data_IF_995734602989
#
_entry.id   IF_995734602989
#
_cell.length_a   1.000
_cell.length_b   1.000
_cell.length_c   1.000
_cell.angle_alpha   90.00
_cell.angle_beta   90.00
_cell.angle_gamma   90.00
#
_symmetry.space_group_name_H-M   'P 1'
#
loop_
_entity.id
_entity.type
_entity.pdbx_description
1 polymer ?
#
# COMPACT_ATOMS: atom_id res chain seq x y z
N UNK A 1 -5.73 -43.33 16.81
CA UNK A 1 -4.76 -42.54 17.26
C UNK A 1 -4.88 -41.18 16.45
N UNK A 2 -5.99 -40.36 16.61
CA UNK A 2 -6.51 -39.29 15.68
C UNK A 2 -6.10 -38.22 16.25
N UNK A 3 -5.12 -37.25 15.72
CA UNK A 3 -4.14 -35.98 16.07
C UNK A 3 -5.49 -35.30 16.04
N UNK A 4 -6.04 -34.16 16.97
CA UNK A 4 -6.95 -33.70 16.76
C UNK A 4 -6.44 -32.37 16.19
N UNK A 5 -6.59 -31.64 15.08
CA UNK A 5 -5.84 -30.83 14.09
C UNK A 5 -6.31 -29.38 14.58
N UNK A 6 -6.26 -28.86 16.00
CA UNK A 6 -6.69 -27.52 16.86
C UNK A 6 -6.20 -26.82 15.74
N UNK A 7 -7.49 -26.25 15.48
CA UNK A 7 -7.84 -24.73 14.72
C UNK A 7 -6.94 -23.77 15.28
N UNK A 8 -5.40 -23.41 14.39
CA UNK A 8 -4.60 -22.72 15.07
C UNK A 8 -6.03 -21.22 15.34
N UNK A 9 -5.41 -20.34 16.49
CA UNK A 9 -6.41 -19.15 16.96
C UNK A 9 -6.65 -18.49 15.72
N UNK A 10 -7.80 -17.75 15.40
CA UNK A 10 -7.71 -17.19 14.72
C UNK A 10 -7.11 -16.08 15.06
N UNK A 11 -5.94 -15.11 14.63
CA UNK A 11 -5.59 -14.11 14.99
C UNK A 11 -6.75 -13.20 14.83
N UNK A 12 -6.49 -12.52 16.05
CA UNK A 12 -7.86 -11.38 16.00
C UNK A 12 -7.54 -10.02 14.71
N UNK A 13 -8.29 -10.56 13.93
CA UNK A 13 -8.17 -9.45 13.26
C UNK A 13 -8.23 -8.46 13.51
N UNK A 14 -7.18 -7.39 13.81
CA UNK A 14 -7.14 -5.73 14.01
C UNK A 14 -8.06 -5.07 13.37
N UNK A 15 -9.27 -5.12 13.46
CA UNK A 15 -9.96 -4.54 11.72
C UNK A 15 -9.32 -2.90 11.78
N UNK A 16 -8.68 -2.87 10.95
CA UNK A 16 -8.20 -1.74 10.57
C UNK A 16 -8.99 -0.83 10.81
N UNK A 17 -9.19 0.53 11.02
CA UNK A 17 -10.15 1.77 10.68
C UNK A 17 -9.56 2.13 9.84
N UNK A 18 -11.34 2.44 8.50
CA UNK A 18 -11.22 2.59 7.33
C UNK A 18 -10.32 4.15 6.82
N UNK A 19 -10.22 5.06 8.28
CA UNK A 19 -9.95 6.17 8.20
C UNK A 19 -7.69 5.72 8.59
N UNK A 20 -7.36 4.60 8.78
CA UNK A 20 -6.35 4.63 9.05
C UNK A 20 -5.21 4.00 7.31
N UNK A 21 -6.35 3.29 6.37
CA UNK A 21 -5.86 2.81 5.17
C UNK A 21 -5.88 3.87 4.41
N UNK A 22 -3.95 4.04 3.83
CA UNK A 22 -3.37 5.26 3.78
C UNK A 22 -3.10 4.71 2.01
N UNK A 23 -3.07 3.30 1.71
CA UNK A 23 -2.84 2.96 0.43
C UNK A 23 -3.72 1.14 0.31
N UNK A 24 -4.52 1.47 -1.51
CA UNK A 24 -5.04 -0.17 -1.50
C UNK A 24 -4.32 0.16 -2.95
N UNK A 25 -4.38 -1.49 -3.08
CA UNK A 25 -4.02 -1.75 -4.68
C UNK A 25 -5.67 -2.25 -5.54
N UNK A 26 -5.27 -1.60 -6.56
CA UNK A 26 -6.70 -1.68 -7.62
C UNK A 26 -5.97 -2.67 -8.67
N UNK A 27 -7.38 -2.71 -9.50
CA UNK A 27 -7.50 -3.54 -10.82
C UNK A 27 -6.80 -2.57 -11.88
N UNK A 28 -7.04 -2.73 -12.84
CA UNK A 28 -7.03 -1.77 -14.18
C UNK A 28 -7.96 -1.87 -14.80
N UNK A 29 -9.21 -1.41 -13.91
CA UNK A 29 -10.16 -0.86 -14.08
C UNK A 29 -10.82 0.31 -13.06
N UNK A 30 -9.74 0.07 -12.51
CA UNK A 30 -9.67 1.10 -10.61
C UNK A 30 -10.94 0.38 -9.88
N UNK A 31 -11.28 -0.81 -9.46
CA UNK A 31 -11.58 -1.29 -8.56
C UNK A 31 -10.57 -1.90 -7.39
N UNK A 32 -11.20 -1.90 -6.44
CA UNK A 32 -10.00 -2.42 -5.31
C UNK A 32 -10.00 -3.72 -4.95
N UNK A 33 -8.60 -4.45 -5.65
CA UNK A 33 -8.13 -5.49 -5.78
C UNK A 33 -8.13 -6.69 -5.18
N UNK A 34 -8.91 -7.57 -4.76
CA UNK A 34 -8.85 -8.71 -4.24
C UNK A 34 -8.09 -10.24 -4.38
N UNK A 35 -7.65 -10.62 -5.35
CA UNK A 35 -6.97 -11.20 -5.96
C UNK A 35 -5.96 -10.98 -7.09
N UNK A 36 -4.92 -12.02 -6.94
CA UNK A 36 -3.47 -11.97 -7.79
C UNK A 36 -3.67 -12.19 -9.48
N UNK A 37 -3.04 -10.90 -10.21
CA UNK A 37 -1.70 -10.80 -9.74
C UNK A 37 -1.73 -8.90 -9.22
N UNK A 38 -3.38 -8.43 -9.29
CA UNK A 38 -3.92 -6.77 -9.07
C UNK A 38 -3.49 -6.46 -7.35
N UNK A 39 -4.06 -7.56 -7.18
CA UNK A 39 -3.27 -8.03 -5.24
C UNK A 39 -2.70 -9.06 -5.46
N UNK A 40 -0.84 -8.30 -4.93
CA UNK A 40 0.03 -9.48 -5.56
C UNK A 40 0.40 -10.35 -4.40
N UNK A 41 -0.14 -9.58 -2.92
CA UNK A 41 -0.35 -10.86 -1.42
C UNK A 41 -1.62 -10.66 -0.99
N UNK A 42 -2.79 -10.53 -1.80
CA UNK A 42 -3.43 -11.11 -1.02
C UNK A 42 -4.15 -10.41 0.35
N UNK A 43 -3.34 -9.43 0.07
CA UNK A 43 -3.63 -8.29 1.25
C UNK A 43 -5.69 -8.08 1.05
N UNK A 44 -6.14 -8.08 2.49
CA UNK A 44 -7.29 -8.26 3.10
C UNK A 44 -7.99 -6.40 2.13
N UNK A 45 -9.02 -6.64 1.27
CA UNK A 45 -9.46 -5.12 1.03
C UNK A 45 -8.53 -4.23 0.09
N UNK A 46 -7.81 -5.18 -0.68
CA UNK A 46 -6.30 -4.14 -1.15
C UNK A 46 -5.63 -3.77 -0.47
N UNK A 47 -5.74 -3.83 0.92
CA UNK A 47 -4.47 -2.95 1.87
C UNK A 47 -2.94 -3.17 2.18
N UNK A 48 -2.40 -1.86 1.31
CA UNK A 48 -0.83 -1.99 0.77
C UNK A 48 0.07 -1.12 1.58
N UNK A 49 -1.06 -0.17 2.77
CA UNK A 49 -0.28 1.02 3.61
C UNK A 49 -1.24 1.42 4.48
N UNK A 50 -0.80 1.81 5.74
CA UNK A 50 -1.68 2.44 7.36
C UNK A 50 -1.00 3.14 7.69
N UNK A 51 -1.60 3.96 7.77
CA UNK A 51 -0.97 5.65 8.83
C UNK A 51 -1.43 5.44 10.38
N UNK A 52 -0.90 5.87 11.34
CA UNK A 52 -1.70 6.57 12.79
C UNK A 52 -2.34 7.23 12.34
N UNK A 53 -3.47 7.78 13.99
CA UNK A 53 -4.53 8.55 13.99
C UNK A 53 -4.39 9.95 13.94
N UNK A 54 -3.04 10.22 13.94
CA UNK A 54 -2.45 11.57 13.87
C UNK A 54 -1.66 11.69 12.92
N UNK A 55 -1.88 10.73 11.76
CA UNK A 55 -1.01 11.01 10.51
C UNK A 55 0.22 10.95 10.66
N UNK A 56 1.13 10.97 11.44
CA UNK A 56 2.13 11.08 11.42
C UNK A 56 3.63 10.00 11.05
N UNK A 57 3.16 8.60 11.75
CA UNK A 57 3.79 7.52 10.70
C UNK A 57 2.70 6.87 9.78
N UNK A 58 3.34 6.46 8.44
CA UNK A 58 2.95 5.65 7.51
C UNK A 58 3.85 4.46 7.20
N UNK A 59 3.35 3.59 6.94
CA UNK A 59 4.07 2.73 6.41
C UNK A 59 3.29 1.62 5.53
N UNK A 60 4.44 1.23 4.49
CA UNK A 60 3.38 0.70 3.80
C UNK A 60 4.69 -0.71 3.07
N UNK A 61 3.79 -1.76 1.94
CA UNK A 61 4.61 -2.13 1.35
C UNK A 61 5.03 -1.96 0.05
N UNK A 62 4.52 -1.12 -0.66
CA UNK A 62 4.98 -0.75 -2.05
C UNK A 62 6.45 0.06 -1.31
N UNK A 63 7.35 0.11 -2.79
CA UNK A 63 8.56 0.63 -2.21
C UNK A 63 8.72 2.01 -3.58
N UNK A 64 7.96 3.16 -2.80
CA UNK A 64 7.64 4.88 -3.39
C UNK A 64 9.10 4.73 -3.46
N UNK A 65 10.04 4.69 -3.07
CA UNK A 65 11.98 4.93 -3.13
C UNK A 65 12.52 4.80 -3.91
N UNK A 66 12.19 3.76 -4.72
CA UNK A 66 12.83 2.96 -5.75
C UNK A 66 12.10 3.53 -7.45
N UNK A 67 10.99 4.98 -7.56
CA UNK A 67 10.16 5.11 -8.50
C UNK A 67 10.15 6.36 -8.02
N UNK A 68 11.13 7.32 -7.97
CA UNK A 68 10.76 8.59 -7.12
C UNK A 68 10.61 9.72 -8.73
N UNK A 69 11.75 8.69 -9.42
CA UNK A 69 11.61 9.46 -11.02
C UNK A 69 11.20 8.42 -11.75
N UNK A 70 10.61 9.39 -13.03
CA UNK A 70 9.73 8.72 -14.15
C UNK A 70 10.36 7.50 -14.57
N UNK A 71 11.57 7.61 -14.97
CA UNK A 71 12.94 6.94 -15.49
C UNK A 71 12.77 5.55 -14.98
N UNK A 72 12.28 5.63 -13.37
CA UNK A 72 12.86 4.13 -12.99
C UNK A 72 11.85 3.51 -13.46
N UNK A 73 10.20 3.95 -13.58
CA UNK A 73 9.01 2.95 -13.78
C UNK A 73 9.23 2.21 -14.81
N UNK A 74 8.22 0.86 -14.97
CA UNK A 74 8.35 0.31 -15.54
C UNK A 74 7.36 0.71 -16.83
N UNK A 75 6.31 1.14 -16.38
CA UNK A 75 5.80 1.96 -17.51
C UNK A 75 5.29 2.71 -17.23
N UNK A 76 5.40 4.26 -17.48
CA UNK A 76 4.50 5.36 -16.99
C UNK A 76 4.01 6.34 -18.38
N UNK A 77 2.77 7.62 -18.15
CA UNK A 77 2.21 7.86 -19.19
C UNK A 77 3.68 8.67 -20.21
N UNK A 78 3.60 9.03 -21.85
CA UNK A 78 4.43 9.55 -22.48
C UNK A 78 4.13 11.26 -21.64
N UNK A 79 5.36 11.89 -22.13
CA UNK A 79 4.92 13.38 -21.40
C UNK A 79 5.58 13.39 -20.22
N UNK A 80 5.00 12.61 -19.15
CA UNK A 80 5.40 12.86 -17.61
C UNK A 80 6.78 13.40 -17.55
N UNK A 81 7.42 14.61 -17.01
CA UNK A 81 8.74 14.90 -16.70
C UNK A 81 9.49 14.05 -15.60
N UNK A 82 10.81 14.79 -14.80
CA UNK A 82 12.02 14.15 -14.76
C UNK A 82 10.76 12.88 -12.96
N UNK A 83 10.35 13.75 -12.26
CA UNK A 83 9.77 13.54 -11.23
C UNK A 83 8.49 12.56 -11.35
N UNK A 84 8.33 11.44 -10.82
CA UNK A 84 6.92 10.65 -10.52
C UNK A 84 5.91 11.32 -9.34
N UNK A 85 5.10 10.73 -9.40
CA UNK A 85 3.68 11.39 -8.41
C UNK A 85 4.69 10.79 -6.94
N UNK A 86 5.38 9.86 -7.13
CA UNK A 86 5.61 8.75 -5.35
C UNK A 86 6.72 10.19 -4.95
N UNK A 87 7.41 11.07 -5.85
CA UNK A 87 8.37 11.69 -4.80
C UNK A 87 7.70 13.03 -3.73
N UNK A 88 6.36 12.64 -4.50
CA UNK A 88 5.38 13.95 -3.44
C UNK A 88 5.44 13.22 -1.83
N UNK A 89 5.31 12.12 -2.04
CA UNK A 89 5.26 12.02 -0.52
C UNK A 89 6.73 11.67 0.85
N UNK A 90 7.73 12.35 -0.22
CA UNK A 90 9.15 12.71 0.27
C UNK A 90 8.86 14.52 0.69
N UNK A 91 8.51 14.90 -0.41
CA UNK A 91 8.24 16.49 -0.53
C UNK A 91 7.03 17.08 0.88
N UNK A 92 6.17 16.16 0.83
CA UNK A 92 5.29 16.77 1.79
C UNK A 92 5.53 16.31 3.29
N UNK A 93 6.64 15.14 3.53
CA UNK A 93 7.30 14.85 5.00
C UNK A 93 7.95 16.49 4.92
N UNK A 94 9.23 16.87 4.11
CA UNK A 94 9.83 17.64 4.06
C UNK A 94 9.17 19.25 4.65
N UNK A 95 8.04 19.33 4.02
CA UNK A 95 7.23 20.60 4.03
C UNK A 95 6.51 20.82 5.61
N UNK A 96 6.30 19.11 5.65
CA UNK A 96 5.42 19.52 7.35
C UNK A 96 6.57 19.50 8.31
N UNK A 97 7.94 19.54 8.32
CA UNK A 97 9.13 20.02 9.08
C UNK A 97 9.52 21.45 9.06
N UNK A 98 8.84 22.40 7.81
CA UNK A 98 9.02 23.55 7.85
C UNK A 98 8.48 24.67 8.68
#
# INVERSE_FOLDING_TARGET
>A
MFADSAAMPEKPAMAIRREMAALRYIDNLGVVANAYPANPNGSPDGLAGVTTADGRFTIMMPHPERIIRTVQMSWHPRGWGEDSPWLNLFRNARRWLS
#
